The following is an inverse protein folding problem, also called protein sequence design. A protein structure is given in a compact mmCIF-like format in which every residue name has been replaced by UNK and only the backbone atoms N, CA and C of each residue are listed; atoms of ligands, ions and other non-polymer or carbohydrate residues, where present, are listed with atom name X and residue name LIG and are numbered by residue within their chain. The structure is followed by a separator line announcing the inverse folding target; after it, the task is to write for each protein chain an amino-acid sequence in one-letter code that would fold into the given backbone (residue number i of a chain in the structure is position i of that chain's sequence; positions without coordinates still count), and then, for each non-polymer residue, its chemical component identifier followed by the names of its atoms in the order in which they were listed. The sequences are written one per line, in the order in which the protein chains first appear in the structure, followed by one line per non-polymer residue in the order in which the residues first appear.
data_IF_129774068279
#
_entry.id   IF_129774068279
#
_cell.length_a   1.000
_cell.length_b   1.000
_cell.length_c   1.000
_cell.angle_alpha   90.00
_cell.angle_beta   90.00
_cell.angle_gamma   90.00
#
_symmetry.space_group_name_H-M   'P 1'
#
loop_
_entity.id
_entity.type
_entity.pdbx_description
1 polymer ?
#
# COMPACT_ATOMS: atom_id res chain seq x y z
N UNK A 1 0.74 29.94 13.33
CA UNK A 1 0.85 29.52 11.64
C UNK A 1 0.96 28.06 12.42
N UNK A 2 -0.19 27.15 12.13
CA UNK A 2 -0.28 26.18 11.94
C UNK A 2 0.58 25.56 10.59
N UNK A 3 2.23 25.29 10.75
CA UNK A 3 2.96 24.38 9.71
C UNK A 3 1.52 23.41 9.28
N UNK A 4 1.64 23.50 7.63
CA UNK A 4 0.46 22.73 7.40
C UNK A 4 1.36 21.18 7.89
N UNK A 5 0.59 20.03 7.47
CA UNK A 5 1.30 18.79 7.75
C UNK A 5 2.04 18.40 6.43
N UNK A 6 3.32 17.62 6.73
CA UNK A 6 3.85 16.93 5.42
C UNK A 6 3.40 15.74 4.73
N UNK A 7 3.19 14.68 5.99
CA UNK A 7 2.09 13.87 5.22
C UNK A 7 0.67 13.83 5.52
N UNK A 8 -0.29 13.70 4.54
CA UNK A 8 -1.28 13.07 4.44
C UNK A 8 -1.82 11.53 4.49
N UNK A 9 -1.82 10.82 5.32
CA UNK A 9 -2.05 9.26 4.57
C UNK A 9 -3.60 9.12 5.27
N UNK A 10 -4.10 8.48 4.09
CA UNK A 10 -5.42 7.81 4.49
C UNK A 10 -5.44 6.82 4.71
N UNK A 11 -6.57 6.24 5.33
CA UNK A 11 -6.88 4.79 5.65
C UNK A 11 -8.08 4.64 5.48
N UNK A 12 -9.04 3.55 4.74
CA UNK A 12 -10.04 2.61 4.58
C UNK A 12 -10.15 1.90 5.68
N UNK A 13 -11.29 1.88 6.13
CA UNK A 13 -11.45 0.27 7.07
C UNK A 13 -13.09 0.49 7.23
N UNK A 14 -13.36 -1.03 6.80
CA UNK A 14 -14.50 -1.50 7.59
C UNK A 14 -14.70 -2.55 8.01
N UNK A 15 -15.33 -2.80 9.40
CA UNK A 15 -15.75 -3.86 10.92
C UNK A 15 -14.46 -4.27 10.30
N UNK A 16 -13.28 -3.70 11.04
CA UNK A 16 -11.83 -4.39 11.34
C UNK A 16 -10.77 -3.55 12.33
N UNK A 17 -11.48 -2.86 13.31
CA UNK A 17 -11.08 -2.41 14.10
C UNK A 17 -9.78 -2.70 14.86
N UNK A 18 -9.52 -4.09 15.08
CA UNK A 18 -8.49 -4.40 15.67
C UNK A 18 -6.68 -4.53 14.18
N UNK A 19 -7.42 -4.26 13.09
CA UNK A 19 -6.42 -4.19 12.02
C UNK A 19 -5.88 -2.95 12.25
N UNK A 20 -6.72 -1.76 12.33
CA UNK A 20 -7.02 -0.55 12.77
C UNK A 20 -6.34 0.11 13.36
N UNK A 21 -6.54 -0.34 14.36
CA UNK A 21 -6.11 0.02 15.60
C UNK A 21 -4.18 -0.18 15.44
N UNK A 22 -3.59 -1.29 15.00
CA UNK A 22 -2.42 -1.61 14.56
C UNK A 22 -1.69 -0.76 13.24
N UNK A 23 -2.65 -0.22 12.33
CA UNK A 23 -2.26 0.53 11.18
C UNK A 23 -2.31 2.10 11.65
N UNK A 24 -2.96 2.98 12.85
CA UNK A 24 -3.03 4.03 13.29
C UNK A 24 -1.58 3.97 14.75
N UNK A 25 -1.26 2.93 15.03
CA UNK A 25 -0.21 2.91 16.05
C UNK A 25 0.97 3.13 14.99
N UNK A 26 1.23 2.34 13.98
CA UNK A 26 2.58 2.34 12.97
C UNK A 26 1.99 3.52 12.09
N UNK A 27 1.15 4.86 12.24
CA UNK A 27 1.42 5.61 11.89
C UNK A 27 1.87 6.67 13.08
N UNK A 28 0.85 6.83 14.13
CA UNK A 28 1.58 7.76 14.95
C UNK A 28 3.01 7.27 15.74
N UNK A 29 3.76 6.59 15.57
CA UNK A 29 5.31 5.72 15.48
C UNK A 29 6.09 6.33 14.44
N UNK A 30 5.95 7.48 13.84
CA UNK A 30 6.43 7.89 12.64
C UNK A 30 6.94 9.54 13.05
N UNK A 31 8.47 9.15 13.32
CA UNK A 31 8.93 10.86 13.71
C UNK A 31 9.94 11.58 13.00
N UNK A 32 10.07 12.74 13.19
CA UNK A 32 10.45 13.70 12.79
C UNK A 32 10.09 14.14 11.26
N UNK A 33 8.69 14.33 11.05
CA UNK A 33 7.95 14.18 10.16
C UNK A 33 6.03 14.88 10.87
N UNK A 34 5.25 16.03 10.28
CA UNK A 34 4.21 15.88 10.69
C UNK A 34 3.42 15.51 9.71
N UNK A 35 2.48 14.28 10.34
CA UNK A 35 1.43 13.92 9.69
C UNK A 35 -0.02 13.87 10.25
N UNK A 36 -1.17 14.03 9.20
CA UNK A 36 -2.68 14.07 9.62
C UNK A 36 -2.59 12.58 9.26
N UNK A 37 -3.69 12.05 10.05
CA UNK A 37 -3.88 10.92 9.75
C UNK A 37 -5.67 10.43 9.28
N UNK A 38 -6.21 10.40 8.11
CA UNK A 38 -7.38 10.66 8.09
C UNK A 38 -7.94 8.91 7.31
N UNK A 39 -8.69 8.99 8.85
CA UNK A 39 -9.88 7.48 8.51
C UNK A 39 -11.45 7.64 7.99
N UNK A 40 -11.27 6.78 6.99
CA UNK A 40 -12.59 6.30 6.29
C UNK A 40 -12.74 5.18 7.02
N UNK A 41 -14.69 5.33 7.37
CA UNK A 41 -15.08 4.11 7.95
C UNK A 41 -16.06 4.44 7.27
N UNK A 42 -16.31 2.72 6.62
CA UNK A 42 -17.41 2.34 5.68
C UNK A 42 -19.19 2.28 6.40
N UNK A 43 -19.00 2.88 7.97
CA UNK A 43 -20.06 3.23 8.62
C UNK A 43 -20.13 1.33 8.90
N UNK A 44 -19.46 1.24 9.87
CA UNK A 44 -19.02 -0.21 10.48
C UNK A 44 -19.38 -0.46 11.83
N UNK A 45 -19.67 -1.48 12.28
CA UNK A 45 -20.72 -1.80 12.87
C UNK A 45 -20.11 -2.62 14.43
N UNK A 46 -18.65 -3.11 14.08
CA UNK A 46 -18.17 -3.53 15.28
C UNK A 46 -17.32 -3.03 16.32
N UNK A 47 -18.07 -1.86 16.29
CA UNK A 47 -17.16 -0.84 17.42
C UNK A 47 -16.45 0.59 17.11
N UNK A 48 -16.06 0.09 15.42
CA UNK A 48 -14.74 1.21 14.94
C UNK A 48 -15.58 2.46 15.14
N UNK A 49 -16.42 3.26 14.64
CA UNK A 49 -17.06 4.44 15.00
C UNK A 49 -16.87 4.64 16.62
N UNK A 50 -17.49 4.20 17.10
CA UNK A 50 -17.20 4.77 18.71
C UNK A 50 -15.71 4.47 19.30
N UNK A 51 -15.02 3.72 19.04
CA UNK A 51 -13.46 3.78 19.33
C UNK A 51 -12.94 5.48 18.47
N UNK A 52 -12.96 5.70 17.06
CA UNK A 52 -12.99 6.72 16.33
C UNK A 52 -13.13 8.27 16.81
N UNK A 53 -14.18 7.86 17.49
CA UNK A 53 -15.06 9.36 18.11
C UNK A 53 -14.08 9.59 19.33
N UNK A 54 -12.89 8.41 20.55
CA UNK A 54 -12.25 8.81 21.10
C UNK A 54 -10.79 9.36 21.24
N UNK A 55 -10.99 9.05 19.32
CA UNK A 55 -9.16 9.60 19.08
C UNK A 55 -9.01 11.41 18.31
N UNK A 56 -8.98 12.57 19.09
CA UNK A 56 -9.10 13.34 18.78
C UNK A 56 -8.14 13.88 17.44
N UNK A 57 -6.86 13.06 17.53
CA UNK A 57 -5.68 13.65 16.57
C UNK A 57 -5.61 12.45 15.32
N UNK A 58 -6.91 11.86 14.90
CA UNK A 58 -7.42 11.57 13.93
C UNK A 58 -8.09 12.20 12.97
N UNK A 59 -8.54 12.43 12.05
CA UNK A 59 -9.41 13.01 11.03
C UNK A 59 -10.27 12.16 10.80
N UNK A 60 -10.90 11.45 11.24
CA UNK A 60 -12.07 10.39 11.22
C UNK A 60 -13.32 10.88 10.42
N UNK A 61 -14.04 10.12 9.42
CA UNK A 61 -15.20 10.63 9.26
C UNK A 61 -16.01 9.21 8.95
N UNK A 62 -17.04 8.82 9.47
CA UNK A 62 -17.85 7.25 9.24
C UNK A 62 -18.93 7.39 8.27
N UNK A 63 -18.83 7.57 7.07
CA UNK A 63 -20.03 7.65 5.53
C UNK A 63 -19.77 6.39 4.91
N UNK A 64 -21.07 6.31 4.41
CA UNK A 64 -20.61 5.10 3.38
C UNK A 64 -20.28 5.78 1.81
N UNK A 65 -19.45 4.79 1.55
CA UNK A 65 -18.87 5.10 0.15
C UNK A 65 -18.95 3.45 -0.42
N UNK A 66 -18.61 3.49 -1.78
CA UNK A 66 -18.64 2.51 -3.00
C UNK A 66 -17.34 1.59 -2.85
N UNK A 67 -16.75 1.81 -1.93
CA UNK A 67 -15.36 0.72 -1.65
C UNK A 67 -13.82 1.10 -1.34
N UNK A 68 -12.87 0.92 -1.13
CA UNK A 68 -11.75 1.49 -0.26
C UNK A 68 -11.08 2.30 -1.36
N UNK A 69 -11.20 2.43 -2.82
CA UNK A 69 -10.72 3.21 -3.11
C UNK A 69 -11.21 5.09 -3.42
N UNK A 70 -12.62 4.73 -3.33
CA UNK A 70 -13.11 5.58 -2.85
C UNK A 70 -13.58 6.37 -1.47
N UNK A 71 -13.21 5.76 -0.75
CA UNK A 71 -12.69 5.84 0.64
C UNK A 71 -11.64 6.79 1.09
N UNK A 72 -10.85 6.14 0.20
CA UNK A 72 -9.24 6.76 -0.34
C UNK A 72 -9.35 8.25 -0.27
N UNK A 73 -9.73 8.09 -1.82
CA UNK A 73 -10.42 9.35 -2.43
C UNK A 73 -11.24 10.59 -1.69
N UNK A 74 -12.09 10.48 -0.90
CA UNK A 74 -12.21 11.15 0.45
C UNK A 74 -11.70 11.62 1.20
N UNK A 75 -10.80 10.68 1.39
CA UNK A 75 -9.69 11.14 2.40
C UNK A 75 -8.59 11.88 1.83
N UNK A 76 -8.58 11.51 0.81
CA UNK A 76 -7.42 12.71 -0.33
C UNK A 76 -7.86 14.17 -0.07
N UNK A 77 -9.47 13.92 -0.57
CA UNK A 77 -10.49 15.45 -0.46
C UNK A 77 -9.99 16.36 0.81
N UNK A 78 -10.15 15.50 1.62
CA UNK A 78 -9.91 16.60 3.13
C UNK A 78 -8.61 16.43 3.55
N UNK A 79 -7.64 16.21 2.66
CA UNK A 79 -6.10 16.03 2.95
C UNK A 79 -5.78 17.55 2.95
N UNK A 80 -4.59 18.12 3.29
CA UNK A 80 -3.87 19.28 3.87
C UNK A 80 -2.14 19.27 3.59
N UNK A 81 -1.80 17.95 3.81
CA UNK A 81 -0.43 17.49 3.50
C UNK A 81 1.04 17.26 2.20
N UNK A 82 1.79 17.95 2.11
CA UNK A 82 2.88 18.02 1.37
C UNK A 82 2.81 16.73 0.69
N UNK A 83 2.51 15.71 0.98
CA UNK A 83 3.04 13.93 0.45
C UNK A 83 1.96 13.09 0.70
N UNK A 84 1.08 12.91 -0.05
CA UNK A 84 -0.10 11.86 0.28
C UNK A 84 0.16 10.44 -0.53
N UNK A 85 -0.47 9.48 0.92
CA UNK A 85 -0.09 8.26 0.82
C UNK A 85 -1.12 7.61 1.21
N UNK A 86 -1.63 5.89 1.37
CA UNK A 86 -2.42 5.75 1.92
C UNK A 86 -2.12 3.92 2.83
N UNK A 87 -2.59 3.81 3.62
CA UNK A 87 -2.70 2.60 4.70
C UNK A 87 -4.14 2.34 4.45
N UNK A 88 -4.10 0.70 3.76
CA UNK A 88 -5.58 -0.21 4.31
C UNK A 88 -5.55 -0.24 5.59
N UNK A 89 -6.45 -0.95 6.61
CA UNK A 89 -6.18 -1.12 7.75
C UNK A 89 -5.31 -1.93 8.34
N UNK A 90 -5.02 -2.87 7.29
CA UNK A 90 -4.49 -4.18 7.64
C UNK A 90 -2.72 -3.95 7.19
N UNK A 91 -2.17 -2.49 6.53
CA UNK A 91 -1.10 -2.61 6.48
C UNK A 91 -0.60 -1.39 7.53
N UNK A 92 0.74 -1.13 7.51
CA UNK A 92 1.74 -0.66 8.38
C UNK A 92 3.23 0.05 7.36
N UNK A 93 3.40 1.19 8.66
CA UNK A 93 4.21 1.69 7.65
C UNK A 93 5.54 0.90 8.80
N UNK A 94 7.01 0.70 8.53
CA UNK A 94 7.89 0.43 9.23
C UNK A 94 8.33 1.44 10.16
N UNK A 95 8.69 2.01 11.37
CA UNK A 95 9.61 3.06 11.91
C UNK A 95 10.56 4.11 10.75
N UNK A 96 10.43 5.11 11.14
CA UNK A 96 11.23 6.33 9.93
C UNK A 96 10.70 6.09 8.61
N UNK A 97 9.61 5.42 7.69
CA UNK A 97 9.64 5.42 6.66
C UNK A 97 9.08 6.76 6.12
N UNK A 98 8.23 7.59 6.61
CA UNK A 98 7.96 9.02 6.51
C UNK A 98 8.65 9.85 6.43
N UNK A 99 9.72 10.06 7.52
CA UNK A 99 11.05 10.52 7.29
C UNK A 99 12.20 10.47 6.11
N UNK A 100 12.32 8.93 5.98
CA UNK A 100 12.89 8.58 4.66
C UNK A 100 12.29 9.02 3.38
N UNK A 101 10.91 9.20 3.07
CA UNK A 101 10.12 9.76 2.56
C UNK A 101 10.33 11.04 1.84
N UNK A 102 9.98 11.80 3.23
CA UNK A 102 10.56 13.69 3.06
C UNK A 102 11.81 13.38 2.64
N UNK A 103 13.44 12.70 2.86
CA UNK A 103 14.57 13.40 2.72
C UNK A 103 14.49 12.85 1.19
N UNK A 104 14.02 12.07 0.83
CA UNK A 104 14.10 11.58 -0.24
C UNK A 104 13.94 12.74 -1.32
N UNK A 105 12.26 12.83 -1.05
CA UNK A 105 11.61 13.58 -2.31
C UNK A 105 12.36 15.05 -1.94
N UNK A 106 12.55 15.45 -1.08
CA UNK A 106 13.66 16.70 -1.04
C UNK A 106 14.71 16.80 -1.87
N UNK A 107 15.26 15.33 -2.18
CA UNK A 107 16.80 15.27 -2.86
C UNK A 107 16.63 15.30 -3.85
N UNK A 108 15.34 14.87 -4.39
CA UNK A 108 14.29 14.58 -5.42
C UNK A 108 13.40 15.75 -6.00
N UNK A 109 13.32 16.56 -6.53
CA UNK A 109 12.44 17.67 -6.30
C UNK A 109 11.70 17.39 -7.77
N UNK A 110 12.39 16.86 -8.73
CA UNK A 110 11.57 16.71 -10.06
C UNK A 110 10.57 14.85 -10.35
N UNK A 111 10.96 14.22 -9.20
CA UNK A 111 9.90 13.27 -8.62
C UNK A 111 9.14 13.09 -8.33
N UNK A 112 7.74 13.26 -8.70
CA UNK A 112 5.98 12.94 -8.00
C UNK A 112 5.89 11.79 -7.63
N UNK A 113 6.60 10.49 -7.72
CA UNK A 113 5.88 9.28 -7.11
C UNK A 113 7.07 8.29 -6.73
N UNK A 114 7.01 7.96 -5.92
CA UNK A 114 8.07 7.08 -5.04
C UNK A 114 6.73 5.65 -4.25
N UNK A 115 7.59 5.14 -4.90
CA UNK A 115 7.44 3.74 -4.24
C UNK A 115 8.74 2.91 -3.60
N UNK A 116 8.32 1.78 -2.69
CA UNK A 116 9.67 1.23 -2.18
C UNK A 116 9.48 -0.34 -2.25
N UNK A 117 10.17 -1.36 -1.45
CA UNK A 117 9.90 -2.64 -1.14
C UNK A 117 9.10 -2.93 0.08
N UNK A 118 8.56 -4.07 0.36
CA UNK A 118 7.55 -4.22 1.71
C UNK A 118 7.70 -5.21 1.97
N UNK A 119 7.36 -5.74 3.55
CA UNK A 119 7.39 -7.29 3.92
C UNK A 119 5.87 -7.33 3.65
N UNK A 120 5.83 -8.94 4.01
CA UNK A 120 4.43 -9.29 3.59
C UNK A 120 4.85 -10.36 5.36
N UNK A 121 3.50 -10.16 5.72
CA UNK A 121 3.07 -10.28 7.12
C UNK A 121 1.88 -11.02 7.39
N UNK A 122 1.68 -12.30 8.40
CA UNK A 122 0.10 -12.40 8.98
C UNK A 122 -0.38 -11.10 10.25
N UNK A 123 -1.77 -11.53 10.07
CA UNK A 123 -1.96 -10.65 11.07
C UNK A 123 -1.15 -10.78 12.62
N UNK A 124 -0.70 -12.10 12.89
CA UNK A 124 -0.08 -11.78 14.00
C UNK A 124 1.63 -10.84 14.17
N UNK A 125 1.73 -10.68 12.60
CA UNK A 125 2.88 -9.88 12.58
C UNK A 125 4.11 -11.33 12.29
N UNK A 126 3.59 -12.50 11.98
CA UNK A 126 4.92 -13.18 11.57
C UNK A 126 4.89 -13.00 10.07
N UNK A 127 6.54 -12.23 10.10
CA UNK A 127 7.08 -12.70 8.40
C UNK A 127 6.30 -13.43 7.42
N UNK A 128 5.67 -13.78 5.81
CA UNK A 128 5.83 -14.58 5.32
C UNK A 128 6.95 -14.24 4.00
N UNK A 129 7.12 -12.61 3.58
CA UNK A 129 8.07 -12.46 2.48
C UNK A 129 8.01 -11.48 2.30
N UNK A 130 9.71 -11.33 1.76
CA UNK A 130 10.16 -9.78 1.66
C UNK A 130 10.54 -9.47 0.20
N UNK A 131 9.71 -8.63 0.05
CA UNK A 131 9.40 -8.01 -1.57
C UNK A 131 10.07 -7.30 -1.93
N UNK A 132 11.48 -7.44 -2.44
CA UNK A 132 12.24 -6.28 -3.43
C UNK A 132 12.06 -6.44 -4.60
N UNK A 133 11.44 -5.02 -4.97
CA UNK A 133 10.77 -4.99 -6.35
C UNK A 133 11.95 -4.55 -7.34
N UNK A 134 11.15 -3.85 -8.45
CA UNK A 134 12.55 -3.28 -9.39
C UNK A 134 11.97 -2.13 -10.15
N UNK A 135 12.43 -1.44 -10.56
CA UNK A 135 12.29 -0.12 -11.14
C UNK A 135 10.75 -0.38 -11.95
N UNK A 136 9.57 0.50 -12.29
CA UNK A 136 8.64 0.43 -12.97
C UNK A 136 8.81 0.50 -14.10
N UNK A 137 8.27 -0.20 -14.56
CA UNK A 137 8.45 -1.11 -15.97
C UNK A 137 6.74 -1.06 -16.38
N UNK A 138 6.22 0.20 -17.53
CA UNK A 138 4.39 0.30 -17.73
C UNK A 138 4.50 -1.23 -18.44
N UNK A 139 5.48 -1.72 -19.26
CA UNK A 139 5.46 -3.47 -19.87
C UNK A 139 4.78 -4.21 -19.24
N UNK A 140 5.76 -4.02 -18.19
CA UNK A 140 4.93 -5.61 -16.78
C UNK A 140 3.59 -5.00 -16.15
N UNK A 141 3.75 -3.85 -16.18
CA UNK A 141 2.38 -3.67 -15.40
C UNK A 141 0.97 -3.70 -16.25
N UNK A 142 1.54 -3.51 -17.22
CA UNK A 142 0.26 -3.53 -18.26
C UNK A 142 0.18 -5.39 -18.69
N UNK A 143 1.27 -5.87 -19.01
CA UNK A 143 0.84 -7.36 -19.37
C UNK A 143 0.30 -8.23 -18.13
N UNK A 144 0.83 -7.47 -16.73
CA UNK A 144 0.71 -8.36 -15.94
C UNK A 144 0.65 -8.04 -14.71
N UNK A 145 0.65 -7.35 -13.57
CA UNK A 145 0.04 -6.80 -12.32
C UNK A 145 1.06 -5.83 -11.72
N UNK A 146 0.56 -5.32 -10.70
CA UNK A 146 1.01 -4.01 -10.69
C UNK A 146 2.39 -4.37 -9.52
N UNK A 147 3.29 -4.11 -9.12
CA UNK A 147 4.21 -4.48 -8.83
C UNK A 147 4.77 -3.48 -7.24
N UNK A 148 4.11 -2.55 -7.40
CA UNK A 148 4.48 -1.45 -6.56
C UNK A 148 3.08 -1.46 -5.65
N UNK A 149 3.44 -1.70 -4.39
CA UNK A 149 2.35 -2.02 -3.35
C UNK A 149 1.48 -1.06 -2.77
N UNK A 150 0.49 -1.05 -2.71
CA UNK A 150 -0.41 0.01 -2.10
C UNK A 150 0.51 0.90 -1.00
N UNK A 151 0.80 -0.14 0.38
CA UNK A 151 1.14 0.42 1.23
C UNK A 151 2.94 0.91 1.02
N UNK A 152 3.26 1.35 -0.13
CA UNK A 152 4.63 1.98 -0.77
C UNK A 152 4.50 2.64 -1.08
N UNK A 153 3.28 3.48 -2.06
CA UNK A 153 3.08 4.53 -2.50
C UNK A 153 3.27 5.79 -1.76
N UNK A 154 3.96 6.89 -2.81
CA UNK A 154 3.89 8.21 -2.04
C UNK A 154 3.58 9.00 -3.15
N UNK A 155 2.92 10.34 -2.84
CA UNK A 155 2.43 11.20 -4.22
C UNK A 155 3.06 12.49 -3.39
N UNK A 156 3.29 13.37 -4.29
CA UNK A 156 3.17 14.67 -4.56
C UNK A 156 1.69 15.31 -4.73
N UNK A 157 1.41 16.43 -3.47
CA UNK A 157 0.33 16.97 -3.44
C UNK A 157 0.11 17.98 -4.98
N UNK A 158 1.39 18.23 -5.84
CA UNK A 158 0.81 18.51 -6.84
C UNK A 158 -0.04 18.28 -8.14
N UNK A 159 0.41 16.39 -7.89
CA UNK A 159 -0.64 15.42 -8.45
C UNK A 159 -1.85 15.65 -8.47
N UNK A 160 -2.89 16.17 -7.24
CA UNK A 160 -3.52 15.79 -6.90
C UNK A 160 -4.33 17.48 -7.21
N UNK A 161 -3.73 18.11 -6.99
CA UNK A 161 -4.06 19.56 -7.42
C UNK A 161 -3.85 20.03 -8.88
N UNK A 162 -3.52 19.09 -9.42
CA UNK A 162 -3.67 18.39 -10.88
C UNK A 162 -4.80 17.68 -11.62
N UNK A 163 -4.93 17.47 -10.73
CA UNK A 163 -6.23 15.95 -10.56
C UNK A 163 -5.69 14.86 -11.63
N UNK A 164 -4.62 14.52 -11.30
CA UNK A 164 -3.77 13.20 -11.67
C UNK A 164 -4.29 11.95 -10.89
N UNK A 165 -4.40 12.18 -9.77
CA UNK A 165 -5.20 11.49 -8.84
C UNK A 165 -6.42 11.07 -8.26
N UNK A 166 -7.00 10.99 -9.30
CA UNK A 166 -8.24 9.94 -9.30
C UNK A 166 -8.59 8.89 -9.55
N UNK A 167 -8.65 7.78 -8.87
CA UNK A 167 -9.21 6.20 -8.95
C UNK A 167 -10.47 6.68 -10.15
N UNK A 168 -10.13 5.31 -10.48
CA UNK A 168 -11.66 5.42 -12.15
C UNK A 168 -12.66 5.12 -10.72
N UNK A 169 -13.91 5.07 -11.03
CA UNK A 169 -15.19 5.22 -10.12
C UNK A 169 -15.90 3.70 -10.52
N UNK A 170 -15.49 3.12 -11.45
CA UNK A 170 -16.10 1.98 -12.03
C UNK A 170 -15.41 0.68 -11.80
N UNK A 171 -13.76 1.08 -11.11
CA UNK A 171 -13.30 -0.06 -10.70
C UNK A 171 -13.06 -0.45 -9.18
N UNK A 172 -13.45 -1.12 -8.34
CA UNK A 172 -13.50 -1.64 -7.06
C UNK A 172 -12.38 -2.49 -6.48
N UNK A 173 -11.35 -3.03 -7.36
CA UNK A 173 -10.32 -4.11 -7.16
C UNK A 173 -9.10 -3.76 -7.75
N UNK A 174 -9.07 -2.56 -8.80
CA UNK A 174 -7.86 -2.93 -9.81
C UNK A 174 -7.88 -1.32 -10.55
N UNK A 175 -8.17 -0.01 -9.24
CA UNK A 175 -8.27 0.98 -9.72
C UNK A 175 -6.80 1.57 -9.33
N UNK A 176 -5.67 0.81 -8.53
CA UNK A 176 -4.43 1.39 -8.79
C UNK A 176 -3.73 0.94 -9.38
N UNK A 177 -3.96 -0.17 -10.35
CA UNK A 177 -3.34 -0.35 -11.08
C UNK A 177 -3.67 0.57 -12.83
N UNK A 178 -4.85 0.84 -12.59
CA UNK A 178 -5.07 1.98 -13.49
C UNK A 178 -4.62 3.30 -13.43
N UNK A 179 -4.86 3.86 -12.19
CA UNK A 179 -4.16 4.96 -11.73
C UNK A 179 -2.61 5.48 -12.12
N UNK A 180 -1.93 4.13 -11.76
CA UNK A 180 -0.40 3.51 -11.76
C UNK A 180 0.22 3.61 -13.64
N UNK A 181 -0.94 3.13 -14.36
CA UNK A 181 -0.74 3.15 -15.93
C UNK A 181 -0.94 5.13 -16.57
N UNK A 182 -2.01 5.34 -15.61
CA UNK A 182 -2.70 6.78 -16.38
C UNK A 182 -1.54 7.51 -16.00
N UNK A 183 -0.51 7.88 -14.88
CA UNK A 183 -0.05 8.43 -14.66
C UNK A 183 1.72 8.39 -15.37
N UNK A 184 2.03 6.96 -15.88
CA UNK A 184 3.11 6.42 -16.50
C UNK A 184 2.73 7.08 -18.15
N UNK A 185 1.47 6.54 -18.51
CA UNK A 185 1.36 7.22 -20.02
C UNK A 185 1.22 8.52 -19.86
N UNK A 186 1.19 9.23 -19.30
CA UNK A 186 1.18 10.77 -18.92
C UNK A 186 2.69 11.39 -18.30
N UNK A 187 3.47 10.16 -18.41
CA UNK A 187 5.28 10.75 -18.26
C UNK A 187 5.57 10.99 -17.42
N UNK A 188 4.56 10.82 -16.19
CA UNK A 188 4.65 10.90 -14.93
C UNK A 188 5.88 10.41 -14.38
N UNK A 189 7.14 10.82 -13.49
CA UNK A 189 8.42 9.82 -13.29
C UNK A 189 7.85 9.31 -12.00
N UNK A 190 7.66 7.63 -12.14
CA UNK A 190 7.98 6.95 -10.85
C UNK A 190 9.13 6.22 -10.50
N UNK A 191 9.37 6.11 -9.34
CA UNK A 191 11.12 5.62 -9.00
C UNK A 191 10.96 4.68 -7.63
N UNK A 192 11.26 3.65 -8.04
CA UNK A 192 11.29 2.53 -6.90
C UNK A 192 12.90 3.30 -6.03
N UNK A 193 12.58 2.52 -4.50
CA UNK A 193 13.53 3.08 -3.89
C UNK A 193 13.79 1.37 -3.02
N UNK A 194 14.71 0.83 -3.25
CA UNK A 194 15.05 -0.48 -2.62
C UNK A 194 15.29 -0.59 -1.01
N UNK A 195 14.11 0.04 -0.49
CA UNK A 195 14.48 0.53 0.80
C UNK A 195 13.00 -0.51 1.27
N UNK A 196 12.75 -1.12 2.41
CA UNK A 196 11.11 -2.20 2.98
C UNK A 196 10.44 -0.40 3.80
N UNK A 197 9.45 -0.32 3.38
CA UNK A 197 8.83 1.08 3.57
C UNK A 197 7.57 0.23 4.55
N UNK A 198 7.22 -0.33 4.14
CA UNK A 198 5.54 -0.94 4.81
C UNK A 198 5.66 -2.58 5.27
N UNK A 199 4.65 -3.08 5.77
CA UNK A 199 3.99 -4.20 6.11
C UNK A 199 2.62 -4.39 5.30
N UNK A 200 2.87 -5.40 4.18
CA UNK A 200 1.36 -5.45 4.12
C UNK A 200 1.04 -6.48 4.58
N UNK A 201 -0.27 -6.47 5.10
CA UNK A 201 -0.84 -7.82 5.86
C UNK A 201 -1.57 -8.67 4.91
N UNK A 202 -1.60 -10.42 5.18
CA UNK A 202 -2.14 -11.07 4.75
C UNK A 202 -2.68 -12.13 5.71
N UNK A 203 -4.54 -12.20 5.49
CA UNK A 203 -5.07 -13.07 6.70
C UNK A 203 -6.20 -13.72 5.66
N UNK A 204 -5.98 -13.78 4.04
CA UNK A 204 -7.04 -14.47 3.19
C UNK A 204 -8.19 -13.67 3.12
N UNK A 205 -8.64 -12.69 3.37
CA UNK A 205 -9.60 -11.84 3.04
C UNK A 205 -9.25 -10.68 2.17
N UNK A 206 -7.80 -10.11 1.74
CA UNK A 206 -7.56 -9.52 0.49
C UNK A 206 -8.65 -8.76 -0.54
N UNK A 207 -8.64 -7.80 -0.50
CA UNK A 207 -9.13 -7.26 -1.94
C UNK A 207 -8.81 -8.00 -2.99
N UNK A 208 -7.72 -8.32 -3.19
CA UNK A 208 -6.94 -9.22 -4.31
C UNK A 208 -7.60 -10.76 -4.13
N UNK A 209 -7.86 -11.40 -3.26
CA UNK A 209 -8.70 -12.21 -4.10
C UNK A 209 -9.94 -12.71 -4.30
N UNK A 210 -10.75 -11.07 -4.30
CA UNK A 210 -11.99 -11.66 -4.96
C UNK A 210 -12.10 -11.83 -6.48
N UNK A 211 -13.09 -12.68 -6.88
CA UNK A 211 -13.34 -13.55 -7.85
C UNK A 211 -13.07 -12.22 -9.25
N UNK A 212 -14.07 -10.51 -8.92
CA UNK A 212 -14.21 -9.69 -9.52
C UNK A 212 -12.60 -9.23 -10.40
N UNK A 213 -11.58 -9.19 -9.09
CA UNK A 213 -10.37 -8.98 -9.69
C UNK A 213 -9.86 -8.70 -10.92
N UNK A 214 -9.57 -10.04 -11.23
CA UNK A 214 -9.47 -10.98 -12.68
C UNK A 214 -10.15 -10.34 -13.53
N UNK A 215 -11.06 -9.76 -13.77
CA UNK A 215 -11.90 -9.42 -14.53
C UNK A 215 -12.07 -7.95 -14.63
N UNK A 216 -11.83 -6.60 -13.99
CA UNK A 216 -11.28 -5.63 -13.89
C UNK A 216 -10.11 -5.24 -13.89
N UNK A 217 -9.08 -6.39 -13.67
CA UNK A 217 -7.76 -6.54 -14.44
C UNK A 217 -7.44 -6.71 -15.95
N UNK A 218 -8.03 -7.32 -16.30
CA UNK A 218 -7.96 -7.75 -17.52
C UNK A 218 -8.24 -6.54 -18.30
N UNK A 219 -10.02 -5.46 -17.85
CA UNK A 219 -10.40 -4.36 -18.65
C UNK A 219 -9.44 -3.55 -18.31
N UNK A 220 -8.71 -3.38 -17.38
CA UNK A 220 -7.33 -2.31 -17.04
C UNK A 220 -6.36 -2.89 -18.39
N UNK A 221 -6.05 -4.07 -18.58
CA UNK A 221 -5.13 -4.22 -19.36
C UNK A 221 -5.52 -4.12 -21.04
N UNK A 222 -6.40 -4.38 -21.19
CA UNK A 222 -7.35 -3.93 -22.33
C UNK A 222 -7.24 -2.59 -22.68
N UNK A 223 -7.54 -1.47 -21.76
CA UNK A 223 -7.46 -0.20 -21.53
C UNK A 223 -6.40 0.83 -22.07
N UNK A 224 -5.68 -0.01 -21.20
CA UNK A 224 -3.94 0.12 -21.50
C UNK A 224 -2.98 -0.24 -22.39
N UNK A 225 -3.93 -0.93 -23.52
CA UNK A 225 -3.10 -1.82 -24.80
C UNK A 225 -2.45 -3.07 -24.26
N UNK A 226 -2.47 -3.78 -23.37
CA UNK A 226 -2.11 -4.91 -23.38
C UNK A 226 -2.42 -5.73 -24.53
N UNK A 227 -0.78 -6.61 -24.41
CA UNK A 227 -0.79 -7.73 -25.62
C UNK A 227 -2.03 -8.51 -26.19
N UNK A 228 -2.68 -8.99 -27.10
CA UNK A 228 -3.50 -9.61 -26.92
C UNK A 228 -3.07 -11.15 -26.58
N UNK A 229 -1.90 -11.58 -27.23
CA UNK A 229 -1.19 -12.79 -27.23
C UNK A 229 -0.94 -13.20 -25.85
N UNK A 230 -1.85 -14.40 -24.92
CA UNK A 230 -1.03 -14.40 -23.84
C UNK A 230 0.29 -15.50 -23.78
N UNK A 231 1.03 -15.47 -24.81
CA UNK A 231 2.04 -16.10 -25.04
C UNK A 231 3.16 -14.86 -25.00
N UNK A 232 2.70 -13.70 -25.96
CA UNK A 232 3.53 -12.49 -25.74
C UNK A 232 3.32 -11.65 -24.49
N UNK A 233 2.52 -11.86 -23.80
CA UNK A 233 2.27 -11.62 -22.25
C UNK A 233 3.04 -12.45 -21.39
N UNK A 234 2.97 -14.30 -21.59
CA UNK A 234 3.93 -14.40 -20.65
C UNK A 234 5.27 -14.52 -20.82
N UNK A 235 5.68 -14.03 -21.96
CA UNK A 235 7.39 -13.45 -22.36
C UNK A 235 7.41 -12.49 -21.76
N UNK A 236 6.57 -11.14 -21.52
CA UNK A 236 7.38 -10.27 -21.22
C UNK A 236 7.20 -10.66 -19.41
N UNK A 237 6.52 -11.07 -19.18
CA UNK A 237 6.65 -11.70 -17.42
C UNK A 237 7.48 -12.36 -17.40
N UNK A 238 7.98 -13.32 -17.88
CA UNK A 238 9.37 -14.01 -18.14
C UNK A 238 10.78 -13.08 -17.79
N UNK A 239 10.18 -12.18 -18.40
CA UNK A 239 11.74 -10.85 -18.77
C UNK A 239 11.56 -10.17 -17.48
N UNK A 240 10.31 -10.09 -16.78
CA UNK A 240 10.14 -9.26 -15.44
C UNK A 240 10.72 -10.33 -14.44
N UNK A 241 10.83 -11.88 -14.46
CA UNK A 241 11.38 -12.59 -13.62
C UNK A 241 12.57 -12.54 -13.25
N UNK A 242 13.30 -12.52 -14.87
CA UNK A 242 14.52 -12.92 -15.48
C UNK A 242 15.28 -10.85 -14.52
N UNK A 243 14.77 -9.83 -14.82
CA UNK A 243 15.44 -8.86 -14.38
C UNK A 243 15.03 -9.13 -12.76
N UNK A 244 14.08 -9.32 -11.91
CA UNK A 244 13.81 -9.44 -10.49
C UNK A 244 14.86 -10.48 -10.01
N UNK A 245 15.56 -11.32 -10.61
CA UNK A 245 16.04 -12.92 -10.56
C UNK A 245 17.79 -11.73 -10.34
N UNK A 246 18.16 -11.33 -11.30
CA UNK A 246 19.38 -10.26 -11.62
C UNK A 246 19.37 -9.27 -10.52
N UNK A 247 18.37 -8.71 -9.95
CA UNK A 247 18.00 -7.56 -9.22
C UNK A 247 18.43 -8.11 -7.40
N UNK A 248 18.54 -9.39 -7.62
CA UNK A 248 18.82 -10.37 -6.23
C UNK A 248 17.21 -9.99 -5.47
N UNK A 249 15.95 -9.81 -5.98
CA UNK A 249 14.40 -9.67 -5.07
C UNK A 249 14.08 -11.03 -5.25
N UNK A 250 14.97 -12.35 -5.11
CA UNK A 250 14.24 -13.45 -4.74
C UNK A 250 15.50 -14.25 -4.32
N UNK A 251 16.23 -13.19 -4.01
CA UNK A 251 17.56 -13.66 -2.73
C UNK A 251 17.14 -13.50 -1.49
N UNK A 252 17.03 -14.79 -0.59
CA UNK A 252 16.79 -15.02 0.80
C UNK A 252 17.75 -14.28 2.16
N UNK A 253 17.40 -13.57 2.77
CA UNK A 253 17.87 -12.48 3.94
C UNK A 253 17.04 -12.59 5.20
N UNK A 254 17.94 -12.84 5.95
CA UNK A 254 16.98 -12.36 7.50
C UNK A 254 16.82 -11.02 7.50
N UNK A 255 15.77 -10.63 8.00
CA UNK A 255 15.44 -9.48 8.47
C UNK A 255 14.58 -9.04 9.98
N UNK A 256 14.98 -7.70 10.46
CA UNK A 256 14.30 -7.77 11.72
C UNK A 256 13.53 -6.65 11.78
N UNK A 257 12.49 -6.74 12.12
CA UNK A 257 11.54 -5.22 11.72
C UNK A 257 10.95 -5.11 13.34
N UNK A 258 9.94 -3.96 13.31
CA UNK A 258 9.22 -3.79 14.24
C UNK A 258 7.56 -3.94 13.83
N UNK A 259 7.14 -4.35 14.37
CA UNK A 259 5.63 -4.09 14.18
C UNK A 259 4.54 -3.86 14.94
N UNK A 260 3.93 -2.83 15.00
CA UNK A 260 2.77 -2.34 15.66
C UNK A 260 1.82 -3.11 16.33
N UNK A 261 1.59 -3.34 17.29
CA UNK A 261 0.41 -4.05 18.02
C UNK A 261 -0.79 -3.86 18.74
N UNK A 262 -0.59 -2.30 18.72
CA UNK A 262 -1.70 -1.57 18.76
C UNK A 262 -1.54 -0.24 18.70
N UNK A 263 -2.84 0.92 18.93
CA UNK A 263 -3.30 2.14 18.23
C UNK A 263 -2.28 3.17 19.18
N UNK A 264 -1.39 2.57 19.97
CA UNK A 264 -0.33 3.48 20.73
C UNK A 264 1.03 2.96 19.79
N UNK A 265 1.79 3.66 19.74
CA UNK A 265 3.31 3.34 18.52
C UNK A 265 4.04 2.45 19.74
N UNK A 266 3.55 1.01 19.99
CA UNK A 266 3.70 0.27 21.04
C UNK A 266 4.40 -0.86 20.18
N UNK A 267 5.73 -1.72 19.89
CA UNK A 267 6.05 -2.20 18.73
C UNK A 267 6.47 -3.94 19.41
N UNK A 268 6.60 -4.77 18.46
CA UNK A 268 7.14 -5.71 18.70
C UNK A 268 8.02 -6.25 17.82
N UNK A 269 9.41 -6.56 18.50
CA UNK A 269 10.58 -6.98 17.43
C UNK A 269 10.31 -8.30 16.95
N UNK A 270 10.30 -8.28 15.43
CA UNK A 270 10.45 -9.74 15.09
C UNK A 270 11.39 -9.94 13.96
N UNK A 271 12.06 -11.20 13.96
CA UNK A 271 13.28 -11.54 13.15
C UNK A 271 12.65 -12.51 12.80
N UNK A 272 13.23 -12.59 11.46
CA UNK A 272 12.50 -13.23 10.50
C UNK A 272 13.69 -14.14 9.44
N UNK A 273 13.93 -15.69 9.80
CA UNK A 273 14.91 -15.79 8.82
C UNK A 273 14.91 -16.73 7.51
N UNK A 274 15.75 -16.19 6.71
CA UNK A 274 15.87 -16.66 5.25
C UNK A 274 14.71 -16.62 4.82
N UNK A 275 13.86 -15.28 4.95
CA UNK A 275 12.68 -14.83 3.81
C UNK A 275 13.16 -14.68 2.73
N UNK A 276 12.02 -14.97 1.51
CA UNK A 276 12.07 -15.61 0.38
C UNK A 276 11.25 -13.97 -0.40
N UNK A 277 11.34 -13.75 -1.42
CA UNK A 277 10.87 -12.61 -2.00
C UNK A 277 9.41 -13.41 -2.81
N UNK A 278 8.99 -14.17 -2.76
CA UNK A 278 7.72 -14.94 -2.89
C UNK A 278 6.71 -15.43 -2.24
N UNK A 279 5.74 -14.93 -2.10
CA UNK A 279 4.77 -15.48 -1.46
C UNK A 279 2.83 -15.63 -2.30
N UNK A 280 2.08 -16.88 -1.72
CA UNK A 280 0.66 -16.82 -2.23
C UNK A 280 -0.06 -16.00 -0.84
N UNK A 281 -1.51 -15.58 -1.38
CA UNK A 281 -2.64 -15.07 -0.35
C UNK A 281 -3.04 -15.81 0.53
N UNK A 282 -2.88 -17.37 -0.01
CA UNK A 282 -3.22 -18.39 0.82
C UNK A 282 -1.68 -18.46 1.87
N UNK A 283 -0.93 -18.01 1.56
CA UNK A 283 -0.58 -18.43 3.18
C UNK A 283 -0.30 -17.43 4.88
N UNK A 284 -1.44 -16.50 4.02
CA UNK A 284 -2.06 -15.37 5.23
C UNK A 284 -2.85 -16.51 6.19
N UNK A 285 -3.63 -17.34 5.41
CA UNK A 285 -4.72 -18.57 6.47
C UNK A 285 -3.49 -18.88 7.38
N UNK A 286 -3.40 -19.38 8.70
CA UNK A 286 -2.87 -20.02 9.59
C UNK A 286 -3.20 -21.51 9.39
N UNK A 287 -2.22 -22.26 9.22
CA UNK A 287 -2.75 -23.81 9.61
C UNK A 287 -3.45 -23.52 10.56
N UNK A 288 -4.84 -24.79 10.67
CA UNK A 288 -5.45 -24.60 11.65
C UNK A 288 -4.63 -26.21 12.64
N UNK A 289 -3.86 -25.38 13.58
CA UNK A 289 -3.30 -25.87 14.76
C UNK A 289 -4.15 -26.89 15.49
N UNK A 290 -5.01 -28.22 15.38
CA UNK A 290 -5.42 -28.48 15.82
C UNK A 290 -4.45 -29.22 17.03
N UNK A 291 -4.70 -28.09 18.46
CA UNK A 291 -3.90 -28.38 19.84
C UNK A 291 -4.74 -29.50 20.11
N UNK A 292 -4.60 -30.47 20.46
CA UNK A 292 -4.61 -31.91 21.06
C UNK A 292 -5.07 -31.82 22.82
#
# INVERSE_FOLDING_TARGET
MSDSPLFSVATATRNDLSKLRRCVGSVRGQSGVTVEHIVQDACSSDGTPHWLATQPDLLAVSEPDHGMYDAIHHGWARSQGRYLSWLNADEQYLPGTLAFVHDWFQAHPAVPVLYGDYLVARADGSAVALRREIPFRGAYVVNGFLHAASCTLFFRRELWDRGQLRFDDGLRYAADKDLMLRLYAAGVPIVHVPRVLAVFGIDGSNLSTHPQMETEAELVRRRHGALSSGALRRLVMLGRTAERLVSGGYKRHDFTYRYAVDEQPVYRDVTARRLGGRYTLADGVAPFTQEA
#
